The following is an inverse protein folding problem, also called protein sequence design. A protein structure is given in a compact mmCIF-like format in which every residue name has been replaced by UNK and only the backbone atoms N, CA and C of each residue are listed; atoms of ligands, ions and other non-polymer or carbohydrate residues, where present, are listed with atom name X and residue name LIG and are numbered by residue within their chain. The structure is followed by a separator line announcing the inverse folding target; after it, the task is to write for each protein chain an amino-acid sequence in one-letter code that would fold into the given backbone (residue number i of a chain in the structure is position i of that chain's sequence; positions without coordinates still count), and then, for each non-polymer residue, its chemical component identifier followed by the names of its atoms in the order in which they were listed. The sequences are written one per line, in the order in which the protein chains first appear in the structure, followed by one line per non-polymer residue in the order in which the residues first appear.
data_IF_595921916796
#
_entry.id   IF_595921916796
#
_cell.length_a   1.000
_cell.length_b   1.000
_cell.length_c   1.000
_cell.angle_alpha   90.00
_cell.angle_beta   90.00
_cell.angle_gamma   90.00
#
_symmetry.space_group_name_H-M   'P 1'
#
loop_
_entity.id
_entity.type
_entity.pdbx_description
1 polymer ?
#
# COMPACT_ATOMS: atom_id res chain seq x y z
N UNK A 1 -5.51 18.66 3.85
CA UNK A 1 -4.03 18.77 4.73
C UNK A 1 -3.20 19.08 3.94
N UNK A 2 -2.04 20.05 4.22
CA UNK A 2 -1.07 20.39 3.29
C UNK A 2 0.10 19.98 3.79
N UNK A 3 1.25 19.15 3.30
CA UNK A 3 2.98 18.93 3.23
C UNK A 3 3.47 19.60 2.14
N UNK A 4 4.54 19.95 2.83
CA UNK A 4 5.37 21.22 1.98
C UNK A 4 7.00 19.88 2.41
N UNK A 5 7.73 19.51 0.93
CA UNK A 5 8.83 18.62 1.19
C UNK A 5 9.42 18.42 -0.16
N UNK A 6 10.75 18.72 0.14
CA UNK A 6 11.84 18.64 -1.24
C UNK A 6 11.02 19.66 -2.40
N UNK A 7 10.67 20.94 -2.41
CA UNK A 7 10.04 21.56 -2.91
C UNK A 7 8.60 21.35 -3.58
N UNK A 8 7.86 20.44 -2.93
CA UNK A 8 6.96 20.41 -3.70
C UNK A 8 5.49 20.61 -1.99
N UNK A 9 4.34 21.02 -2.85
CA UNK A 9 3.53 21.31 -2.13
C UNK A 9 2.26 20.45 -2.49
N UNK A 10 1.93 19.16 -1.33
CA UNK A 10 0.97 18.82 -1.32
C UNK A 10 -0.29 18.77 -0.79
N UNK A 11 -1.51 18.48 -1.71
CA UNK A 11 -2.28 18.81 -1.14
C UNK A 11 -3.30 17.14 -0.85
N UNK A 12 -3.63 16.90 0.34
CA UNK A 12 -4.25 15.59 1.11
C UNK A 12 -5.65 15.95 1.24
N UNK A 13 -6.79 15.18 0.17
CA UNK A 13 -7.70 15.30 0.86
C UNK A 13 -8.30 13.94 0.92
N UNK A 14 -8.53 13.54 2.54
CA UNK A 14 -9.09 12.40 2.89
C UNK A 14 -10.40 12.18 2.12
N UNK A 15 -10.69 11.12 1.86
CA UNK A 15 -11.63 9.85 1.10
C UNK A 15 -12.48 9.10 1.87
N UNK A 16 -12.17 8.57 3.07
CA UNK A 16 -12.50 7.58 3.54
C UNK A 16 -11.35 7.32 4.89
N UNK A 17 -11.99 6.95 6.12
CA UNK A 17 -11.22 6.27 7.05
C UNK A 17 -10.97 5.22 6.68
N UNK A 18 -10.17 4.42 7.18
CA UNK A 18 -9.47 2.82 6.79
C UNK A 18 -8.61 2.16 7.50
N UNK A 19 -9.21 1.10 8.07
CA UNK A 19 -8.48 0.25 9.23
C UNK A 19 -7.84 -1.33 8.18
N UNK A 20 -7.07 -1.62 7.74
CA UNK A 20 -6.52 -2.57 7.24
C UNK A 20 -5.83 -3.61 8.10
N UNK A 21 -6.34 -5.04 8.38
CA UNK A 21 -5.06 -5.90 8.87
C UNK A 21 -5.13 -6.93 8.17
N UNK A 22 -3.70 -7.20 8.35
CA UNK A 22 -3.33 -8.68 7.12
C UNK A 22 -2.32 -8.69 7.34
N UNK A 23 -1.94 -9.77 6.27
CA UNK A 23 -0.31 -10.11 6.66
C UNK A 23 0.58 -9.62 5.30
N UNK A 24 1.67 -9.10 5.51
CA UNK A 24 2.25 -8.53 4.53
C UNK A 24 2.74 -9.45 4.13
N UNK A 25 2.51 -9.41 2.52
CA UNK A 25 3.36 -10.47 1.34
C UNK A 25 4.28 -9.59 0.73
N UNK A 26 4.67 -8.34 0.32
CA UNK A 26 5.70 -7.55 0.12
C UNK A 26 6.37 -6.44 0.48
N UNK A 27 6.98 -5.99 0.57
CA UNK A 27 7.34 -4.45 0.81
C UNK A 27 8.90 -3.78 -0.27
N UNK A 28 8.44 -3.01 -1.04
CA UNK A 28 9.30 -2.36 -1.68
C UNK A 28 9.52 -0.69 -1.03
N UNK A 29 10.61 -0.48 -1.21
CA UNK A 29 11.54 1.05 -0.93
C UNK A 29 11.50 1.99 -1.87
N UNK A 30 10.87 2.89 -2.24
CA UNK A 30 11.28 3.98 -3.04
C UNK A 30 12.32 4.92 -2.57
N UNK A 31 12.96 5.97 -3.64
CA UNK A 31 14.13 6.98 -3.27
C UNK A 31 14.04 8.30 -4.19
N UNK A 32 13.25 7.68 -5.61
CA UNK A 32 13.46 8.57 -6.80
C UNK A 32 12.27 9.08 -7.10
N UNK A 33 12.01 10.12 -7.73
CA UNK A 33 10.33 10.47 -8.31
C UNK A 33 10.02 11.38 -7.53
N UNK A 34 8.56 12.16 -7.97
CA UNK A 34 7.93 12.71 -6.97
C UNK A 34 7.12 11.93 -5.52
N UNK A 35 6.64 10.87 -6.39
CA UNK A 35 6.04 10.12 -5.14
C UNK A 35 6.83 9.69 -4.39
N UNK A 36 7.88 9.53 -4.47
CA UNK A 36 8.66 8.81 -3.02
C UNK A 36 8.98 10.12 -2.16
N UNK A 37 8.83 11.29 -2.65
CA UNK A 37 8.84 12.35 -1.46
C UNK A 37 8.17 12.06 -0.24
N UNK A 38 6.72 11.74 -0.77
CA UNK A 38 5.48 11.40 0.30
C UNK A 38 5.41 10.14 0.59
N UNK A 39 5.47 9.64 -0.69
CA UNK A 39 5.75 7.76 0.25
C UNK A 39 6.74 7.13 -0.16
N UNK A 40 7.37 6.70 1.22
CA UNK A 40 8.60 6.53 0.82
C UNK A 40 8.89 4.59 0.84
N UNK A 41 7.53 3.95 0.69
CA UNK A 41 7.07 3.05 0.55
C UNK A 41 5.83 2.16 0.25
N UNK A 42 6.00 1.45 -0.48
CA UNK A 42 4.80 0.44 -0.90
C UNK A 42 4.84 -0.74 -0.10
N UNK A 43 3.46 -1.01 0.61
CA UNK A 43 2.99 -2.53 1.27
C UNK A 43 2.07 -3.14 0.91
N UNK A 44 2.26 -4.42 0.55
CA UNK A 44 1.43 -5.47 -0.53
C UNK A 44 0.97 -6.23 0.94
N UNK A 45 -0.15 -5.77 1.04
CA UNK A 45 -1.02 -7.12 2.46
C UNK A 45 -2.41 -7.69 1.74
N UNK A 46 -2.10 -9.04 2.32
CA UNK A 46 -3.15 -10.27 1.73
C UNK A 46 -3.97 -10.11 3.49
N UNK A 47 -5.16 -10.16 2.91
CA UNK A 47 -6.49 -10.66 4.20
C UNK A 47 -7.06 -11.59 3.81
N UNK A 48 -8.38 -12.00 5.04
CA UNK A 48 -9.24 -12.81 4.42
C UNK A 48 -8.74 -13.90 4.12
N UNK A 49 -9.83 -14.67 3.45
CA UNK A 49 -9.60 -16.06 2.89
C UNK A 49 -8.37 -16.58 1.58
N UNK A 50 -7.67 -15.30 1.13
CA UNK A 50 -6.57 -15.35 0.49
C UNK A 50 -5.42 -15.99 1.98
N UNK A 51 -5.82 -15.47 3.05
CA UNK A 51 -4.67 -15.80 4.24
C UNK A 51 -4.95 -16.98 4.78
N UNK A 52 -6.51 -17.44 5.12
CA UNK A 52 -6.53 -18.61 5.76
C UNK A 52 -5.76 -19.54 5.36
N UNK A 53 -5.84 -20.72 5.61
CA UNK A 53 -4.65 -22.39 5.76
C UNK A 53 -3.17 -21.43 5.31
N UNK A 54 -2.54 -20.49 4.68
CA UNK A 54 -1.45 -19.82 4.39
C UNK A 54 -1.71 -19.94 2.70
N UNK A 55 -3.04 -19.83 2.43
CA UNK A 55 -3.21 -19.63 0.67
C UNK A 55 -2.21 -18.63 -0.38
N UNK A 56 -2.35 -17.51 1.02
CA UNK A 56 -0.85 -15.99 0.48
C UNK A 56 0.07 -16.48 -0.17
N UNK A 57 0.56 -18.01 0.50
CA UNK A 57 2.05 -18.41 0.85
C UNK A 57 2.74 -19.13 -0.64
N UNK A 58 1.34 -19.54 -1.01
CA UNK A 58 1.43 -20.51 -2.35
C UNK A 58 1.84 -19.47 -3.73
N UNK A 59 1.64 -18.24 -3.35
CA UNK A 59 2.20 -17.60 -4.50
C UNK A 59 3.39 -16.62 -4.18
N UNK A 60 4.29 -15.99 -5.12
CA UNK A 60 4.76 -15.80 -6.06
C UNK A 60 4.67 -14.20 -5.81
N UNK A 61 5.25 -13.45 -4.86
CA UNK A 61 4.75 -12.04 -5.06
C UNK A 61 5.85 -10.99 -5.47
N UNK A 62 5.26 -10.42 -6.02
CA UNK A 62 7.00 -9.12 -6.58
C UNK A 62 6.17 -7.56 -6.45
N UNK A 63 7.18 -6.64 -6.72
CA UNK A 63 6.57 -5.15 -6.67
C UNK A 63 7.32 -4.91 -7.13
N UNK A 64 7.64 -3.77 -8.15
CA UNK A 64 8.22 -2.58 -9.43
C UNK A 64 7.25 -1.53 -9.47
N UNK A 65 7.52 -0.36 -9.58
CA UNK A 65 7.16 0.45 -10.25
C UNK A 65 5.55 1.28 -9.72
N UNK A 66 5.51 1.11 -8.27
CA UNK A 66 4.16 1.54 -7.12
C UNK A 66 3.08 0.19 -8.01
N UNK A 67 3.33 -0.97 -8.35
CA UNK A 67 2.75 -1.74 -8.88
C UNK A 67 3.10 -3.11 -7.53
N UNK A 68 2.23 -4.43 -7.53
CA UNK A 68 2.29 -5.34 -7.16
C UNK A 68 2.18 -6.04 -7.95
N UNK A 69 2.65 -7.64 -8.17
CA UNK A 69 2.39 -8.67 -8.86
C UNK A 69 2.55 -10.34 -8.13
N UNK A 70 1.70 -11.21 -8.67
CA UNK A 70 1.71 -12.05 -8.11
C UNK A 70 2.50 -13.45 -9.93
N UNK A 71 1.78 -14.73 -9.25
CA UNK A 71 2.40 -15.59 -9.68
C UNK A 71 1.68 -17.13 -9.18
N UNK A 72 1.40 -17.80 -9.88
CA UNK A 72 1.17 -19.57 -9.24
C UNK A 72 0.96 -20.06 -10.48
N UNK A 73 1.11 -21.30 -10.27
CA UNK A 73 0.61 -22.98 -10.82
C UNK A 73 -0.87 -23.26 -11.35
N UNK A 74 -0.46 -24.18 -11.74
CA UNK A 74 -2.11 -24.77 -12.19
C UNK A 74 -2.59 -25.62 -10.55
N UNK A 75 -1.70 -25.68 -10.00
CA UNK A 75 -2.21 -26.50 -8.19
C UNK A 75 -3.19 -25.06 -7.79
N UNK A 76 -3.00 -23.62 -7.40
CA UNK A 76 -3.95 -23.06 -7.04
C UNK A 76 -4.89 -23.07 -7.20
N UNK A 77 -5.48 -22.88 -5.60
CA UNK A 77 -6.98 -23.43 -6.23
C UNK A 77 -8.30 -22.42 -6.80
N UNK A 78 -7.51 -20.96 -7.00
CA UNK A 78 -8.37 -19.80 -6.73
C UNK A 78 -7.83 -19.22 -7.82
N UNK A 79 -8.22 -17.97 -8.67
CA UNK A 79 -8.33 -16.82 -9.35
C UNK A 79 -7.69 -15.78 -9.34
N UNK A 80 -7.11 -14.95 -10.41
CA UNK A 80 -6.75 -13.62 -10.35
C UNK A 80 -7.95 -12.81 -9.09
N UNK A 81 -9.41 -13.10 -9.80
CA UNK A 81 -10.25 -11.95 -9.09
C UNK A 81 -10.37 -12.35 -7.82
N UNK A 82 -10.10 -13.26 -7.38
CA UNK A 82 -10.00 -13.92 -5.59
C UNK A 82 -9.04 -13.13 -5.10
N UNK A 83 -7.92 -12.95 -5.72
CA UNK A 83 -6.38 -12.79 -5.15
C UNK A 83 -6.41 -11.27 -5.15
N UNK A 84 -7.03 -10.75 -6.42
CA UNK A 84 -7.64 -8.87 -6.50
C UNK A 84 -8.03 -9.04 -4.79
N UNK A 85 -9.11 -9.86 -4.65
CA UNK A 85 -9.96 -9.28 -4.07
C UNK A 85 -9.86 -9.20 -2.41
N UNK A 86 -8.59 -10.08 -2.39
CA UNK A 86 -8.29 -10.46 -0.88
C UNK A 86 -6.90 -9.92 -0.26
N UNK A 87 -6.54 -9.31 -1.43
CA UNK A 87 -5.23 -8.13 -1.63
C UNK A 87 -5.00 -6.60 -1.96
N UNK A 88 -3.86 -5.84 -1.73
CA UNK A 88 -3.69 -4.56 -1.90
C UNK A 88 -2.61 -4.21 -1.83
N UNK A 89 -2.09 -3.21 -3.00
CA UNK A 89 -0.72 -2.68 -2.47
C UNK A 89 -1.24 -1.58 -2.15
N UNK A 90 -0.44 -1.04 -1.08
CA UNK A 90 -1.12 0.43 -0.48
C UNK A 90 0.72 1.05 -0.62
N UNK A 91 0.29 2.24 -1.18
CA UNK A 91 1.04 3.50 -1.23
C UNK A 91 1.07 4.41 -0.02
N UNK A 92 2.17 4.15 1.14
CA UNK A 92 2.16 4.15 2.11
C UNK A 92 2.70 5.91 2.65
N UNK A 93 1.36 6.59 2.70
CA UNK A 93 2.26 8.57 2.96
C UNK A 93 1.93 8.48 4.88
N UNK A 94 3.10 7.88 5.40
CA UNK A 94 3.15 7.98 6.86
C UNK A 94 3.35 9.55 7.52
N UNK A 95 2.63 9.20 8.48
CA UNK A 95 1.90 10.87 8.88
C UNK A 95 2.96 11.43 10.02
N UNK A 96 4.04 10.49 10.26
CA UNK A 96 5.35 10.71 11.15
C UNK A 96 6.47 10.34 10.85
N UNK A 97 7.56 10.40 11.31
CA UNK A 97 8.74 9.64 10.73
C UNK A 97 8.90 8.23 11.87
N UNK A 98 8.16 8.52 13.06
CA UNK A 98 7.93 6.92 13.49
C UNK A 98 7.16 6.07 12.26
N UNK A 99 6.24 6.18 12.14
CA UNK A 99 5.57 5.94 11.19
C UNK A 99 6.16 5.45 9.83
N UNK A 100 7.12 6.12 9.15
CA UNK A 100 7.53 6.38 8.39
C UNK A 100 9.02 4.88 8.49
N UNK A 101 9.44 4.61 9.65
CA UNK A 101 10.38 3.73 10.28
C UNK A 101 9.51 2.74 10.19
N UNK A 102 8.34 2.16 10.80
CA UNK A 102 7.68 1.31 10.89
C UNK A 102 7.44 0.69 9.60
N UNK A 103 6.65 1.54 8.93
CA UNK A 103 6.73 1.36 7.30
C UNK A 103 8.08 -0.03 7.26
N UNK A 104 8.92 1.01 6.69
CA UNK A 104 10.07 0.33 6.40
C UNK A 104 10.73 -0.92 7.02
N UNK A 105 10.32 -1.30 8.56
CA UNK A 105 11.10 -2.21 8.78
C UNK A 105 10.13 -3.31 8.91
N UNK A 106 8.77 -3.12 7.99
CA UNK A 106 8.00 -4.81 7.51
C UNK A 106 8.64 -5.87 6.57
N UNK A 107 8.31 -6.66 6.67
CA UNK A 107 8.40 -7.59 5.59
C UNK A 107 7.61 -8.47 5.84
N UNK A 108 7.89 -9.74 4.61
CA UNK A 108 6.84 -10.68 4.14
C UNK A 108 6.42 -11.70 5.50
N UNK A 109 5.54 -11.98 5.92
CA UNK A 109 4.80 -12.72 6.95
C UNK A 109 4.34 -11.96 8.45
N UNK A 110 4.72 -10.65 8.58
CA UNK A 110 4.14 -9.84 9.53
C UNK A 110 2.92 -9.51 9.53
N UNK A 111 2.28 -9.88 10.73
CA UNK A 111 0.83 -9.81 10.52
C UNK A 111 0.70 -7.68 11.52
N UNK A 112 0.19 -7.18 10.38
CA UNK A 112 0.07 -6.06 10.88
C UNK A 112 -1.74 -5.44 10.61
N UNK A 113 -1.88 -4.07 11.32
CA UNK A 113 -2.78 -3.37 11.57
C UNK A 113 -2.35 -1.93 11.47
N UNK A 114 -2.93 -1.40 10.44
CA UNK A 114 -2.71 -0.27 9.80
C UNK A 114 -3.82 0.78 9.82
N UNK A 115 -4.01 2.00 10.34
CA UNK A 115 -5.20 2.66 10.13
C UNK A 115 -4.72 4.42 10.07
N UNK A 116 -6.03 4.98 9.33
CA UNK A 116 -5.74 5.99 8.78
C UNK A 116 -6.69 6.47 7.88
N UNK A 117 -6.51 7.20 6.95
CA UNK A 117 -7.49 7.09 6.00
C UNK A 117 -7.09 7.00 4.65
N UNK A 118 -7.72 6.77 3.24
CA UNK A 118 -7.27 6.57 2.05
C UNK A 118 -7.61 7.86 1.63
N UNK A 119 -6.38 8.80 0.83
CA UNK A 119 -6.66 10.12 0.50
C UNK A 119 -6.40 10.00 -1.58
N UNK A 120 -7.00 10.97 -1.33
CA UNK A 120 -6.19 11.23 -2.73
C UNK A 120 -4.70 12.80 -2.44
N UNK A 121 -3.73 12.81 -3.06
CA UNK A 121 -3.18 13.65 -3.72
C UNK A 121 -2.56 14.69 -4.79
N UNK A 122 -2.91 15.84 -4.71
CA UNK A 122 -2.53 16.86 -5.75
C UNK A 122 -1.02 17.56 -5.68
N UNK A 123 0.01 17.34 -5.95
CA UNK A 123 1.19 18.23 -6.00
C UNK A 123 1.16 19.25 -6.45
N UNK A 124 2.63 20.22 -6.22
CA UNK A 124 3.00 21.30 -7.44
C UNK A 124 4.69 21.36 -7.03
N UNK A 125 5.07 21.59 -7.79
CA UNK A 125 6.68 21.89 -7.87
C UNK A 125 6.76 23.11 -8.79
N UNK A 126 6.74 24.76 -8.63
CA UNK A 126 6.72 25.17 -9.96
C UNK A 126 5.39 25.43 -10.71
N UNK A 127 6.00 24.77 -11.78
CA UNK A 127 4.78 24.85 -12.97
C UNK A 127 4.43 23.05 -13.11
N UNK A 128 5.26 22.24 -12.69
CA UNK A 128 4.97 20.91 -12.41
C UNK A 128 3.80 20.36 -11.84
N UNK A 129 3.01 19.77 -12.33
CA UNK A 129 1.83 19.54 -11.23
C UNK A 129 1.76 17.72 -11.12
N UNK A 130 1.47 17.04 -10.50
CA UNK A 130 1.48 15.51 -9.47
C UNK A 130 0.23 15.44 -9.43
N UNK A 131 -0.48 13.94 -9.45
CA UNK A 131 -1.40 13.63 -8.73
C UNK A 131 -1.45 11.99 -8.54
N UNK A 132 -2.69 11.64 -6.75
CA UNK A 132 -2.37 10.34 -7.02
C UNK A 132 -3.75 10.60 -6.81
N UNK A 133 -4.77 9.35 -6.90
CA UNK A 133 -6.31 8.73 -6.82
C UNK A 133 -6.34 7.85 -6.00
N UNK A 134 -6.82 7.31 -4.60
CA UNK A 134 -6.59 6.73 -4.15
C UNK A 134 -7.94 4.98 -4.67
N UNK A 135 -7.78 3.85 -4.72
CA UNK A 135 -8.99 2.81 -4.83
C UNK A 135 -9.95 3.25 -3.57
N UNK A 136 -10.89 3.53 -3.50
CA UNK A 136 -11.93 2.94 -2.78
C UNK A 136 -12.98 1.57 -2.58
N UNK A 137 -12.77 0.82 -3.93
CA UNK A 137 -13.23 -0.50 -3.96
C UNK A 137 -12.75 -1.79 -4.39
N UNK A 138 -12.74 -2.63 -3.58
CA UNK A 138 -11.60 -3.94 -3.89
C UNK A 138 -12.52 -4.26 -5.25
N UNK A 139 -13.55 -4.05 -6.28
CA UNK A 139 -13.67 -4.58 -7.64
C UNK A 139 -12.71 -3.76 -8.43
N UNK A 140 -12.36 -2.82 -8.28
CA UNK A 140 -11.59 -2.02 -9.54
C UNK A 140 -9.95 -2.76 -9.76
N UNK A 141 -9.60 -2.32 -11.18
CA UNK A 141 -8.05 -3.03 -11.85
C UNK A 141 -7.58 -1.96 -11.96
N UNK A 142 -5.95 -2.35 -12.36
CA UNK A 142 -4.71 -1.49 -12.72
C UNK A 142 -4.59 -0.90 -11.89
N UNK A 143 -4.41 0.80 -12.14
CA UNK A 143 -3.87 1.97 -11.40
C UNK A 143 -5.06 2.14 -10.17
N UNK A 144 -6.12 1.50 -10.60
CA UNK A 144 -7.23 2.46 -9.71
C UNK A 144 -7.81 0.87 -8.97
N UNK A 145 -6.75 0.03 -8.54
CA UNK A 145 -6.29 -1.39 -7.95
C UNK A 145 -5.70 -0.90 -6.44
N UNK A 146 -4.91 0.14 -6.14
CA UNK A 146 -3.75 0.43 -5.13
C UNK A 146 -4.58 1.55 -4.62
N UNK A 147 -3.75 1.31 -3.19
CA UNK A 147 -4.76 2.13 -1.92
C UNK A 147 -3.57 3.44 -2.12
N UNK A 148 -4.35 4.74 -2.24
CA UNK A 148 -3.53 5.48 -1.24
C UNK A 148 -3.43 5.98 0.09
N UNK A 149 -2.59 5.45 0.75
CA UNK A 149 -3.07 5.29 2.11
C UNK A 149 -2.03 6.33 3.39
N UNK A 150 -2.53 7.47 3.62
CA UNK A 150 -1.98 8.33 4.70
C UNK A 150 -2.28 7.48 6.08
N UNK A 151 -0.97 6.91 6.65
CA UNK A 151 -1.28 5.91 7.53
C UNK A 151 -1.04 6.59 9.52
N UNK A 152 -1.53 6.52 10.08
CA UNK A 152 -1.66 7.55 11.20
C UNK A 152 -0.68 6.66 12.21
N UNK A 153 -1.34 5.30 12.60
CA UNK A 153 -0.50 4.33 13.01
C UNK A 153 -0.84 2.67 12.64
N UNK A 154 0.59 2.47 13.37
CA UNK A 154 0.75 1.00 12.58
C UNK A 154 1.28 -0.43 13.89
N UNK A 155 0.16 -1.05 13.82
CA UNK A 155 0.49 -2.27 14.95
C UNK A 155 0.90 -3.71 14.16
N UNK A 156 2.11 -3.70 14.84
CA UNK A 156 2.72 -5.40 14.53
C UNK A 156 2.81 -6.43 15.17
N UNK A 157 2.35 -7.58 14.45
CA UNK A 157 2.30 -8.98 15.80
C UNK A 157 3.31 -9.57 15.67
N UNK A 158 4.69 -9.34 14.26
CA UNK A 158 5.29 -9.90 13.65
C UNK A 158 4.87 -10.84 13.22
N UNK A 159 6.09 -12.16 12.57
CA UNK A 159 6.05 -12.91 11.90
C UNK A 159 5.46 -13.98 12.82
N UNK A 160 4.17 -14.95 12.19
CA UNK A 160 3.50 -16.06 12.48
C UNK A 160 4.54 -17.69 11.79
#
# INVERSE_FOLDING_TARGET
MTIEKDGYVFHITPKTDYVLSGIVVGRENYSSGWNAVISPCDLAIAWGKLTEGGLHKELNWSQSGRWYFWQYDENFPRDNAFISRYSSNNHIIPATENVANAARALGAGDTVELSGQLVDVDGRKGEETVWWRTSTSRDDSGDESCEVFYVRKIKCRGAV
#
